data_IF_614559844360
#
_entry.id   IF_614559844360
#
_cell.length_a   1.000
_cell.length_b   1.000
_cell.length_c   1.000
_cell.angle_alpha   90.00
_cell.angle_beta   90.00
_cell.angle_gamma   90.00
#
_symmetry.space_group_name_H-M   'P 1'
#
loop_
_entity.id
_entity.type
_entity.pdbx_description
1 polymer ?
#
# COMPACT_ATOMS: atom_id res chain seq x y z
N UNK A 1 16.19 25.06 -35.38
CA UNK A 1 16.60 23.81 -34.92
C UNK A 1 15.07 23.21 -34.62
N UNK A 2 15.32 21.79 -35.29
CA UNK A 2 14.01 20.60 -34.88
C UNK A 2 14.38 20.57 -33.52
N UNK A 3 13.71 20.15 -32.66
CA UNK A 3 13.76 19.32 -31.23
C UNK A 3 13.33 17.73 -31.20
N UNK A 4 13.67 16.91 -30.61
CA UNK A 4 13.63 15.30 -30.63
C UNK A 4 12.04 15.01 -30.80
N UNK A 5 10.94 15.90 -30.58
CA UNK A 5 9.58 15.52 -30.28
C UNK A 5 8.89 14.67 -29.55
N UNK A 6 10.13 14.24 -29.09
CA UNK A 6 10.03 13.27 -27.57
C UNK A 6 10.24 14.07 -26.78
N UNK A 7 9.58 13.12 -25.67
CA UNK A 7 9.67 13.00 -23.85
C UNK A 7 9.61 11.88 -23.27
N UNK A 8 10.09 11.13 -23.71
CA UNK A 8 9.45 9.36 -22.96
C UNK A 8 10.84 8.77 -22.63
N UNK A 9 11.95 9.27 -22.45
CA UNK A 9 13.45 9.31 -21.89
C UNK A 9 12.18 8.18 -20.72
N UNK A 10 12.97 7.06 -20.38
CA UNK A 10 13.12 6.36 -19.41
C UNK A 10 14.15 5.10 -19.55
N UNK A 11 14.79 4.69 -18.47
CA UNK A 11 15.58 3.60 -18.06
C UNK A 11 14.83 2.01 -17.70
N UNK A 12 15.07 1.04 -18.11
CA UNK A 12 14.89 -0.17 -17.81
C UNK A 12 15.63 -0.50 -16.69
N UNK A 13 15.44 -1.44 -15.75
CA UNK A 13 16.37 -1.51 -14.88
C UNK A 13 17.30 -2.84 -15.19
N UNK A 14 17.64 -2.80 -16.25
CA UNK A 14 18.95 -3.12 -16.82
C UNK A 14 20.16 -2.39 -17.26
N UNK A 15 19.05 -1.08 -17.83
CA UNK A 15 19.93 -0.08 -18.40
C UNK A 15 20.70 0.99 -17.08
N UNK A 16 19.70 1.18 -15.79
CA UNK A 16 20.08 1.47 -14.41
C UNK A 16 21.25 0.69 -13.70
N UNK A 17 21.04 -0.29 -13.79
CA UNK A 17 22.21 -1.83 -13.69
C UNK A 17 23.33 -1.00 -14.34
N UNK A 18 23.35 -1.31 -15.63
CA UNK A 18 24.60 -1.17 -16.41
C UNK A 18 25.23 0.32 -16.22
N UNK A 19 24.76 1.02 -16.16
CA UNK A 19 24.79 2.96 -15.50
C UNK A 19 25.93 2.68 -14.45
N UNK A 20 24.64 2.05 -13.53
CA UNK A 20 25.66 2.19 -11.83
C UNK A 20 26.79 0.92 -11.87
N UNK A 21 27.03 0.35 -12.59
CA UNK A 21 28.60 -0.61 -12.80
C UNK A 21 29.21 0.40 -13.06
N UNK A 22 29.10 1.02 -14.40
CA UNK A 22 29.92 1.82 -15.12
C UNK A 22 30.42 3.18 -14.54
N UNK A 23 29.21 3.36 -13.40
CA UNK A 23 29.82 4.63 -11.96
C UNK A 23 30.85 3.73 -10.62
N UNK A 24 31.22 2.86 -10.77
CA UNK A 24 31.63 1.81 -9.72
C UNK A 24 32.91 1.88 -10.61
N UNK A 25 33.33 2.06 -11.88
CA UNK A 25 34.68 1.70 -12.88
C UNK A 25 34.86 0.14 -13.30
N UNK A 26 33.19 -0.68 -13.15
CA UNK A 26 33.07 -1.74 -13.07
C UNK A 26 32.24 -2.16 -14.37
N UNK A 27 32.47 -3.36 -15.13
CA UNK A 27 31.63 -3.55 -16.25
C UNK A 27 30.50 -4.58 -15.80
N UNK A 28 29.49 -4.48 -16.07
CA UNK A 28 28.06 -5.96 -16.10
C UNK A 28 28.57 -6.97 -17.11
N UNK A 29 29.38 -8.05 -16.21
CA UNK A 29 30.03 -9.23 -16.86
C UNK A 29 28.90 -10.70 -16.57
N UNK A 30 28.28 -10.62 -15.90
CA UNK A 30 27.83 -12.03 -15.09
C UNK A 30 26.10 -11.71 -14.80
N UNK A 31 25.48 -12.67 -14.67
CA UNK A 31 24.09 -12.71 -14.15
C UNK A 31 23.78 -13.15 -12.71
N UNK A 32 25.33 -13.14 -12.50
CA UNK A 32 25.47 -12.88 -10.73
C UNK A 32 25.19 -11.61 -10.54
N UNK A 33 25.93 -10.85 -11.06
CA UNK A 33 26.40 -9.38 -11.03
C UNK A 33 24.76 -8.82 -11.41
N UNK A 34 24.15 -8.90 -11.94
CA UNK A 34 22.51 -8.75 -12.45
C UNK A 34 21.98 -9.40 -11.72
N UNK A 35 21.96 -9.99 -10.38
CA UNK A 35 21.47 -11.02 -9.55
C UNK A 35 21.54 -9.88 -8.37
N UNK A 36 23.02 -9.57 -8.06
CA UNK A 36 23.30 -8.20 -7.06
C UNK A 36 23.03 -7.02 -7.27
N UNK A 37 22.98 -6.82 -8.24
CA UNK A 37 22.66 -5.11 -8.35
C UNK A 37 20.82 -5.39 -8.26
N UNK A 38 20.29 -5.74 -8.25
CA UNK A 38 18.86 -6.25 -8.20
C UNK A 38 18.76 -6.30 -6.81
N UNK A 39 19.06 -7.04 -5.99
CA UNK A 39 18.99 -7.04 -4.40
C UNK A 39 19.62 -5.67 -3.70
N UNK A 40 20.45 -5.11 -4.70
CA UNK A 40 20.90 -3.70 -4.10
C UNK A 40 19.64 -3.13 -4.24
N UNK A 41 19.11 -2.46 -5.47
CA UNK A 41 18.20 -1.89 -5.84
C UNK A 41 16.95 -1.92 -4.74
N UNK A 42 16.29 -3.12 -4.73
CA UNK A 42 15.73 -3.26 -3.86
C UNK A 42 15.47 -2.68 -2.23
N UNK A 43 16.70 -2.17 -2.15
CA UNK A 43 17.14 -2.30 -0.88
C UNK A 43 17.45 -0.34 -0.69
N UNK A 44 17.40 -0.01 -2.02
CA UNK A 44 17.20 1.72 -2.17
C UNK A 44 15.92 1.71 -1.71
N UNK A 45 15.16 1.27 -2.46
CA UNK A 45 13.38 1.44 -2.68
C UNK A 45 12.87 1.45 -1.40
N UNK A 46 13.70 0.21 -0.06
CA UNK A 46 13.07 0.22 1.05
C UNK A 46 14.10 1.43 1.86
N UNK A 47 15.35 1.81 1.52
CA UNK A 47 15.77 2.92 2.21
C UNK A 47 15.35 4.14 1.81
N UNK A 48 14.24 4.42 0.70
CA UNK A 48 13.59 5.46 0.48
C UNK A 48 12.21 5.87 1.33
N UNK A 49 11.79 4.51 1.27
CA UNK A 49 10.56 4.15 2.43
C UNK A 49 10.98 4.98 3.79
N UNK A 50 11.96 4.34 4.42
CA UNK A 50 12.36 5.28 5.63
C UNK A 50 12.83 6.84 5.81
N UNK A 51 13.47 7.27 4.67
CA UNK A 51 13.70 8.58 4.24
C UNK A 51 12.64 9.85 4.69
N UNK A 52 10.95 9.57 3.97
CA UNK A 52 10.12 9.89 4.21
C UNK A 52 9.39 9.77 3.20
N UNK A 53 8.03 10.59 3.49
CA UNK A 53 6.94 10.57 2.32
C UNK A 53 7.54 11.28 0.94
N UNK A 54 7.05 10.29 0.16
CA UNK A 54 7.13 10.01 -1.43
C UNK A 54 5.97 10.49 -2.38
N UNK A 55 5.77 10.95 -2.68
CA UNK A 55 4.13 11.89 -2.97
C UNK A 55 3.66 10.96 -3.90
N UNK A 56 4.24 10.74 -5.06
CA UNK A 56 4.07 9.55 -6.30
C UNK A 56 3.76 8.03 -5.40
N UNK A 57 3.92 7.63 -4.19
CA UNK A 57 3.49 6.65 -3.29
C UNK A 57 2.50 6.84 -2.47
N UNK A 58 1.61 7.83 -2.64
CA UNK A 58 0.33 8.13 -2.18
C UNK A 58 -0.51 8.15 -3.07
N UNK A 59 -1.70 6.95 -2.84
CA UNK A 59 -2.90 6.73 -3.42
C UNK A 59 -3.89 7.17 -2.61
N UNK A 60 -4.91 7.65 -3.46
CA UNK A 60 -6.49 7.26 -2.69
C UNK A 60 -6.73 6.35 -2.63
N UNK A 61 -7.66 5.73 -1.76
CA UNK A 61 -8.05 4.24 -2.08
C UNK A 61 -9.96 4.88 -1.15
N UNK A 62 -10.90 4.31 -2.18
CA UNK A 62 -12.36 4.38 -1.50
C UNK A 62 -12.59 2.59 -1.06
N UNK A 63 -13.10 2.55 -0.10
CA UNK A 63 -13.31 1.82 0.78
C UNK A 63 -15.05 0.61 1.38
N UNK A 64 -15.84 0.19 0.57
CA UNK A 64 -17.07 0.62 0.77
C UNK A 64 -16.66 -0.75 2.42
N UNK A 65 -17.71 -0.06 3.05
CA UNK A 65 -18.05 -0.55 4.78
C UNK A 65 -18.88 -1.70 4.41
N UNK A 66 -18.50 -2.76 5.68
CA UNK A 66 -19.60 -3.70 5.32
C UNK A 66 -20.30 -3.93 6.55
N UNK A 67 -21.66 -4.18 6.71
CA UNK A 67 -22.08 -4.56 8.26
C UNK A 67 -23.07 -5.60 7.67
N UNK A 68 -23.08 -6.44 8.62
CA UNK A 68 -23.76 -8.10 8.71
C UNK A 68 -24.85 -7.49 9.77
N UNK A 69 -26.27 -7.23 9.34
CA UNK A 69 -27.51 -6.48 9.92
C UNK A 69 -27.90 -7.56 10.86
N UNK A 70 -27.21 -8.46 11.17
CA UNK A 70 -27.76 -9.49 12.20
C UNK A 70 -26.98 -9.75 13.72
N UNK A 71 -25.93 -9.49 14.03
CA UNK A 71 -24.65 -9.77 14.59
C UNK A 71 -23.70 -8.44 15.11
N UNK A 72 -22.71 -8.28 14.22
CA UNK A 72 -21.57 -7.57 14.34
C UNK A 72 -21.21 -6.96 13.01
N UNK A 73 -21.19 -5.45 12.71
CA UNK A 73 -20.40 -5.12 11.41
C UNK A 73 -18.80 -5.23 11.58
N UNK A 74 -18.12 -5.20 10.39
CA UNK A 74 -16.73 -5.57 10.44
C UNK A 74 -16.19 -4.63 11.14
N UNK A 75 -15.43 -4.18 11.94
CA UNK A 75 -14.91 -3.15 12.71
C UNK A 75 -13.24 -3.03 12.29
N UNK A 76 -12.50 -4.06 11.51
CA UNK A 76 -10.85 -4.53 11.14
C UNK A 76 -11.62 -4.37 9.48
N UNK A 77 -10.49 -3.75 9.16
CA UNK A 77 -10.77 -4.04 7.03
C UNK A 77 -9.05 -3.92 7.39
N UNK A 78 -8.37 -4.69 5.74
CA UNK A 78 -7.01 -4.41 5.43
C UNK A 78 -7.31 -3.56 4.71
N UNK A 79 -5.40 -2.28 5.08
CA UNK A 79 -5.31 -1.35 4.12
C UNK A 79 -5.00 -1.50 2.71
N UNK A 80 -6.00 -1.82 1.81
CA UNK A 80 -6.19 -2.35 0.40
C UNK A 80 -6.68 -3.66 -0.08
N UNK A 81 -6.69 -4.14 -1.26
CA UNK A 81 -8.11 -5.44 -0.87
C UNK A 81 -7.17 -6.50 -1.28
N UNK A 82 -7.59 -7.55 -0.33
CA UNK A 82 -7.58 -8.73 -0.62
C UNK A 82 -8.51 -9.49 -1.35
N UNK A 83 -7.81 -9.92 -2.65
CA UNK A 83 -8.80 -10.07 -3.79
C UNK A 83 -8.61 -11.74 -3.66
N UNK A 84 -10.24 -12.80 -3.69
CA UNK A 84 -9.99 -13.67 -3.87
C UNK A 84 -11.20 -14.40 -5.23
N UNK A 85 -10.54 -14.60 -6.16
CA UNK A 85 -11.51 -15.36 -7.40
C UNK A 85 -12.17 -17.30 -6.46
N UNK A 86 -13.24 -16.88 -7.38
CA UNK A 86 -14.11 -18.09 -7.30
C UNK A 86 -15.12 -17.98 -8.45
N UNK A 87 -15.96 -18.94 -8.76
CA UNK A 87 -16.34 -19.65 -9.94
C UNK A 87 -17.61 -18.80 -9.83
N UNK A 88 -18.27 -18.58 -8.78
CA UNK A 88 -19.33 -17.56 -8.73
C UNK A 88 -19.54 -17.17 -7.56
N UNK A 89 -19.74 -15.82 -7.01
CA UNK A 89 -19.87 -15.11 -6.23
C UNK A 89 -21.30 -14.40 -6.34
N UNK A 90 -21.83 -14.41 -6.89
CA UNK A 90 -23.20 -13.88 -7.11
C UNK A 90 -24.02 -14.18 -5.80
N UNK A 91 -24.58 -15.29 -5.65
CA UNK A 91 -25.68 -15.85 -4.31
C UNK A 91 -24.58 -15.32 -3.13
N UNK A 92 -23.64 -15.14 -2.66
CA UNK A 92 -23.39 -14.72 -1.53
C UNK A 92 -23.72 -12.99 -1.01
N UNK A 93 -23.35 -13.02 -0.04
CA UNK A 93 -23.89 -11.61 0.80
C UNK A 93 -22.84 -11.13 1.29
N UNK A 94 -22.61 -9.25 1.08
CA UNK A 94 -21.75 -8.72 1.61
C UNK A 94 -21.29 -8.80 3.22
N UNK A 95 -20.80 -9.09 4.18
CA UNK A 95 -20.70 -8.66 5.37
C UNK A 95 -20.54 -10.48 5.69
N UNK A 96 -21.32 -11.12 5.41
CA UNK A 96 -20.99 -12.65 5.36
C UNK A 96 -19.59 -13.17 6.19
N UNK A 97 -19.39 -13.93 6.23
CA UNK A 97 -18.16 -15.17 6.99
C UNK A 97 -18.20 -15.86 5.84
N UNK A 98 -17.09 -16.42 4.59
CA UNK A 98 -17.10 -17.39 4.19
C UNK A 98 -15.98 -18.32 4.94
N UNK A 99 -16.29 -19.83 4.86
CA UNK A 99 -15.89 -21.22 5.42
C UNK A 99 -15.14 -21.89 4.71
N UNK A 100 -13.94 -22.02 4.16
CA UNK A 100 -13.57 -23.49 3.26
C UNK A 100 -13.71 -24.69 4.09
N UNK A 101 -14.02 -25.35 3.31
CA UNK A 101 -14.48 -26.51 3.24
C UNK A 101 -13.46 -27.77 3.62
N UNK A 102 -12.41 -27.83 3.30
CA UNK A 102 -11.04 -28.49 3.56
C UNK A 102 -10.09 -27.53 4.30
N UNK A 103 -9.77 -26.64 4.30
CA UNK A 103 -8.67 -25.56 5.10
C UNK A 103 -9.35 -25.32 6.77
N UNK A 104 -11.00 -25.02 6.51
CA UNK A 104 -11.34 -24.69 7.97
C UNK A 104 -10.87 -22.86 7.93
N UNK A 105 -10.45 -22.75 6.83
CA UNK A 105 -10.37 -20.97 6.74
C UNK A 105 -11.74 -19.86 6.78
N UNK A 106 -11.36 -18.61 7.56
CA UNK A 106 -12.50 -18.09 7.41
C UNK A 106 -11.88 -16.68 7.13
N UNK A 107 -12.80 -16.01 6.17
CA UNK A 107 -12.82 -14.57 6.05
C UNK A 107 -14.40 -13.78 6.25
N UNK A 108 -14.41 -12.61 5.72
CA UNK A 108 -15.87 -12.06 5.65
C UNK A 108 -15.60 -11.47 4.64
N UNK A 109 -16.66 -11.22 3.78
CA UNK A 109 -16.81 -10.55 2.43
C UNK A 109 -17.17 -9.05 2.55
N UNK A 110 -16.19 -8.45 1.70
CA UNK A 110 -16.56 -6.56 2.25
C UNK A 110 -17.12 -6.65 1.19
N UNK A 111 -16.57 -6.55 -0.25
CA UNK A 111 -17.57 -6.04 -1.73
C UNK A 111 -17.56 -7.65 -2.72
N UNK A 112 -17.95 -7.59 -3.65
CA UNK A 112 -18.40 -8.37 -4.75
C UNK A 112 -17.95 -7.60 -5.81
N UNK A 113 -16.35 -7.21 -6.19
CA UNK A 113 -16.54 -6.48 -7.95
C UNK A 113 -16.85 -6.90 -8.73
N UNK A 114 -16.85 -8.01 -8.96
CA UNK A 114 -17.72 -8.96 -10.27
C UNK A 114 -18.44 -10.52 -9.76
N UNK A 115 -18.90 -11.17 -10.77
CA UNK A 115 -19.73 -12.33 -10.00
C UNK A 115 -18.50 -13.26 -9.83
N UNK A 116 -17.43 -13.42 -10.19
CA UNK A 116 -15.98 -14.17 -9.79
C UNK A 116 -15.28 -13.83 -8.85
N UNK A 117 -15.43 -12.74 -8.19
CA UNK A 117 -14.36 -12.25 -7.49
C UNK A 117 -14.95 -11.57 -5.89
N UNK A 118 -14.46 -12.00 -5.08
CA UNK A 118 -14.50 -11.71 -3.54
C UNK A 118 -13.52 -10.46 -3.08
N UNK A 119 -14.08 -9.76 -2.61
CA UNK A 119 -12.77 -8.46 -1.49
C UNK A 119 -13.29 -9.07 -0.39
N UNK A 120 -12.12 -9.41 0.29
CA UNK A 120 -12.16 -9.95 2.06
C UNK A 120 -11.32 -9.23 2.69
N UNK A 121 -12.03 -9.42 3.91
CA UNK A 121 -11.10 -9.51 5.18
C UNK A 121 -9.82 -10.46 5.37
N UNK A 122 -8.68 -9.99 5.99
CA UNK A 122 -7.51 -11.08 6.05
C UNK A 122 -8.21 -12.37 6.60
N UNK A 123 -7.81 -13.28 6.00
CA UNK A 123 -8.29 -14.69 6.23
C UNK A 123 -7.85 -15.22 7.51
N UNK A 124 -8.25 -16.60 8.39
CA UNK A 124 -7.82 -16.48 9.32
C UNK A 124 -6.91 -17.63 9.05
N UNK A 125 -6.52 -18.25 8.22
CA UNK A 125 -5.72 -19.24 7.16
C UNK A 125 -5.64 -19.08 6.13
N UNK A 126 -4.98 -20.22 5.14
CA UNK A 126 -4.70 -20.45 4.24
C UNK A 126 -5.85 -20.64 3.25
N UNK A 127 -6.86 -20.16 2.44
CA UNK A 127 -7.16 -20.93 1.64
C UNK A 127 -6.80 -22.15 0.36
N UNK A 128 -7.15 -23.10 0.34
CA UNK A 128 -6.89 -23.98 -1.28
C UNK A 128 -7.70 -23.51 -2.31
N UNK A 129 -6.34 -23.37 -3.21
CA UNK A 129 -7.59 -23.38 -4.71
C UNK A 129 -8.18 -24.71 -4.98
N UNK A 130 -9.09 -25.13 -5.91
CA UNK A 130 -10.64 -25.44 -5.51
C UNK A 130 -10.82 -26.25 -4.76
N UNK A 131 -10.89 -26.06 -3.61
CA UNK A 131 -12.20 -25.90 -2.28
C UNK A 131 -13.24 -25.23 -2.41
N UNK A 132 -13.69 -26.08 -1.54
CA UNK A 132 -15.51 -25.57 -1.51
C UNK A 132 -16.04 -24.68 -0.40
N UNK A 133 -16.25 -23.29 -0.49
CA UNK A 133 -16.26 -22.33 0.47
C UNK A 133 -17.97 -22.44 0.53
N UNK A 134 -18.50 -22.12 1.62
CA UNK A 134 -20.16 -22.05 2.09
C UNK A 134 -19.98 -20.74 2.68
N UNK A 135 -21.02 -19.89 2.50
CA UNK A 135 -21.63 -18.38 3.04
C UNK A 135 -22.01 -18.42 4.41
N UNK A 136 -22.70 -18.34 5.51
CA UNK A 136 -22.71 -18.36 6.68
C UNK A 136 -23.88 -17.97 6.86
N UNK A 137 -24.25 -16.62 6.09
CA UNK A 137 -26.00 -16.67 6.19
C UNK A 137 -26.58 -16.36 4.58
N UNK A 138 -25.72 -16.56 3.50
CA UNK A 138 -26.89 -17.03 2.34
C UNK A 138 -26.41 -18.50 2.48
N UNK A 139 -25.61 -19.01 3.39
CA UNK A 139 -25.99 -20.67 2.75
C UNK A 139 -25.18 -21.17 1.49
N UNK A 140 -24.75 -20.16 0.76
CA UNK A 140 -24.28 -20.09 -0.37
C UNK A 140 -23.51 -21.08 -0.65
N UNK A 141 -22.68 -22.10 -1.46
CA UNK A 141 -21.19 -22.64 -2.13
C UNK A 141 -20.83 -22.08 -3.12
N UNK A 142 -19.38 -22.21 -3.63
CA UNK A 142 -18.84 -22.29 -4.72
C UNK A 142 -17.36 -22.32 -4.23
N UNK A 143 -16.60 -22.57 -5.43
CA UNK A 143 -15.37 -22.70 -5.30
C UNK A 143 -14.38 -22.10 -5.31
N UNK A 144 -12.92 -22.06 -5.03
CA UNK A 144 -12.24 -20.82 -4.93
C UNK A 144 -10.85 -21.49 -6.07
N UNK A 145 -11.37 -20.77 -7.32
CA UNK A 145 -10.25 -20.24 -8.14
C UNK A 145 -9.01 -20.11 -8.42
N UNK A 146 -8.84 -19.29 -7.29
CA UNK A 146 -7.40 -18.82 -6.76
C UNK A 146 -7.07 -18.37 -5.43
N UNK A 147 -6.13 -18.42 -4.68
CA UNK A 147 -5.97 -18.41 -3.40
C UNK A 147 -6.11 -16.70 -3.01
N UNK A 148 -6.27 -16.47 -2.17
CA UNK A 148 -6.11 -15.01 -1.44
C UNK A 148 -4.93 -14.65 -1.88
N UNK A 149 -4.92 -12.86 -2.68
CA UNK A 149 -3.97 -12.47 -2.86
C UNK A 149 -3.86 -11.19 -2.06
N UNK A 150 -2.71 -11.18 -1.41
CA UNK A 150 -2.23 -10.35 -0.07
C UNK A 150 -1.71 -8.83 -0.46
N UNK A 151 -1.33 -9.19 -2.00
CA UNK A 151 -0.17 -8.26 -2.47
C UNK A 151 -0.36 -6.82 -2.11
N UNK A 152 -1.63 -6.11 -2.28
CA UNK A 152 -2.23 -5.13 -2.61
C UNK A 152 -1.96 -4.56 -1.18
N UNK A 153 -3.06 -5.34 -0.35
CA UNK A 153 -2.95 -5.02 0.99
C UNK A 153 -1.24 -4.55 1.86
N UNK A 154 -0.65 -6.10 1.57
CA UNK A 154 1.07 -5.58 2.05
C UNK A 154 1.68 -4.77 1.66
N UNK A 155 1.53 -3.91 0.32
CA UNK A 155 2.04 -2.48 -0.53
C UNK A 155 1.82 -1.40 0.47
N UNK A 156 1.07 -0.85 1.54
CA UNK A 156 0.70 -0.55 2.38
C UNK A 156 1.60 0.18 4.00
N UNK A 157 2.55 1.28 3.24
CA UNK A 157 3.03 1.71 4.80
C UNK A 157 2.23 1.80 6.12
N UNK A 158 1.27 3.08 5.26
CA UNK A 158 0.44 4.15 6.64
C UNK A 158 -0.46 4.26 5.76
N UNK A 159 -1.16 5.12 6.52
CA UNK A 159 -2.37 6.18 6.45
C UNK A 159 -2.02 7.47 6.55
N UNK A 160 -2.52 8.36 5.42
CA UNK A 160 -2.42 9.79 6.00
C UNK A 160 -3.39 10.75 6.38
N UNK A 161 -4.52 10.19 5.80
CA UNK A 161 -6.14 11.63 6.03
C UNK A 161 -6.98 9.93 5.80
N UNK A 162 -8.07 9.97 6.56
CA UNK A 162 -9.42 8.84 6.19
C UNK A 162 -10.86 10.10 6.69
N UNK A 163 -11.52 9.95 5.91
CA UNK A 163 -12.78 10.48 6.08
C UNK A 163 -14.05 8.84 5.55
N UNK A 164 -15.12 9.49 6.29
CA UNK A 164 -15.90 8.56 5.74
C UNK A 164 -17.10 9.36 5.14
N UNK A 165 -17.78 8.96 3.96
CA UNK A 165 -18.56 9.54 2.99
C UNK A 165 -19.62 8.57 3.27
N UNK A 166 -20.80 9.58 3.65
CA UNK A 166 -22.21 9.03 3.99
C UNK A 166 -23.20 10.34 3.23
N UNK A 167 -23.93 9.68 2.52
CA UNK A 167 -25.13 10.86 1.08
C UNK A 167 -24.24 11.94 0.76
N UNK A 168 -23.05 11.62 0.01
CA UNK A 168 -22.42 12.67 -0.49
C UNK A 168 -21.62 13.88 0.13
N UNK A 169 -21.32 13.22 1.79
CA UNK A 169 -20.85 14.22 2.34
C UNK A 169 -19.66 13.64 3.02
N UNK A 170 -18.73 14.30 3.25
CA UNK A 170 -17.23 13.77 3.74
C UNK A 170 -17.21 14.00 4.95
N UNK A 171 -16.67 13.39 6.20
CA UNK A 171 -17.01 13.47 7.28
C UNK A 171 -15.57 12.83 7.92
N UNK A 172 -14.97 13.93 8.05
CA UNK A 172 -13.62 13.54 9.06
C UNK A 172 -13.35 12.73 10.07
N UNK A 173 -12.61 11.47 10.00
CA UNK A 173 -12.33 10.16 11.18
C UNK A 173 -11.28 10.72 11.74
N UNK A 174 -11.18 10.96 13.06
CA UNK A 174 -9.76 11.39 13.85
C UNK A 174 -9.18 9.56 14.14
N UNK A 175 -7.59 9.83 14.35
CA UNK A 175 -6.63 9.20 14.23
C UNK A 175 -6.71 8.93 15.84
N UNK A 176 -6.77 7.57 16.53
CA UNK A 176 -6.17 7.58 17.78
C UNK A 176 -5.21 6.24 17.55
N UNK A 177 -3.94 6.60 19.22
CA UNK A 177 -3.09 5.68 19.42
C UNK A 177 -3.71 4.12 19.83
N UNK A 178 -3.09 3.32 19.68
CA UNK A 178 -3.10 1.95 19.82
C UNK A 178 -3.68 1.75 21.64
N UNK A 179 -2.98 2.71 22.68
CA UNK A 179 -3.39 2.45 23.95
C UNK A 179 -4.55 3.18 24.29
N UNK A 180 -5.04 4.48 23.61
CA UNK A 180 -6.81 4.78 22.89
C UNK A 180 -7.53 3.70 22.90
N UNK A 181 -7.57 2.94 21.88
CA UNK A 181 -8.46 2.00 21.33
C UNK A 181 -8.43 0.83 22.29
N UNK A 182 -6.98 0.55 22.77
CA UNK A 182 -7.61 -0.66 23.53
C UNK A 182 -8.41 0.27 25.28
N UNK A 183 -8.37 1.15 25.31
CA UNK A 183 -9.16 1.50 26.53
C UNK A 183 -10.72 1.59 26.10
N UNK A 184 -10.75 1.77 25.03
CA UNK A 184 -12.31 1.32 24.39
C UNK A 184 -13.06 0.13 25.35
N UNK A 185 -14.37 0.35 26.03
CA UNK A 185 -14.61 -0.27 27.04
C UNK A 185 -16.10 -1.27 25.68
N UNK A 186 -16.70 -1.00 24.52
CA UNK A 186 -17.12 -1.30 24.36
C UNK A 186 -16.61 -1.73 22.48
N UNK A 187 -16.18 -2.47 22.28
CA UNK A 187 -15.41 -2.11 20.82
C UNK A 187 -16.16 -2.74 19.68
N UNK A 188 -17.81 -3.15 19.96
CA UNK A 188 -18.62 -3.74 19.02
C UNK A 188 -19.95 -2.79 18.83
N UNK A 189 -19.54 -2.15 19.92
CA UNK A 189 -21.44 -0.77 19.68
C UNK A 189 -20.96 -0.46 18.04
N UNK A 190 -22.11 -0.63 17.89
CA UNK A 190 -22.06 0.14 16.25
C UNK A 190 -22.76 1.11 15.98
N UNK A 191 -22.68 1.62 14.90
CA UNK A 191 -22.86 3.61 14.74
C UNK A 191 -21.69 3.84 13.40
N UNK A 192 -21.93 5.36 12.81
CA UNK A 192 -20.84 6.21 12.31
C UNK A 192 -19.49 5.87 12.67
N UNK A 193 -18.61 5.13 11.79
CA UNK A 193 -17.10 5.24 13.07
C UNK A 193 -16.43 7.10 12.69
N UNK A 194 -15.96 7.20 14.12
CA UNK A 194 -15.63 8.60 14.45
C UNK A 194 -14.04 8.56 14.74
N UNK A 195 -13.81 7.19 15.09
CA UNK A 195 -12.30 7.25 15.24
C UNK A 195 -11.59 5.85 14.79
N UNK A 196 -10.17 6.25 14.44
CA UNK A 196 -9.86 5.19 13.97
C UNK A 196 -8.26 4.49 14.33
N UNK A 197 -7.84 3.62 14.44
CA UNK A 197 -6.32 2.95 14.71
C UNK A 197 -6.00 2.19 13.55
N UNK A 198 -4.74 2.41 13.22
CA UNK A 198 -3.88 1.54 12.04
C UNK A 198 -2.99 0.83 13.14
N UNK A 199 -2.61 -0.86 12.67
CA UNK A 199 -2.28 -1.43 13.13
C UNK A 199 -1.48 -1.77 12.26
N UNK A 200 0.20 -1.34 12.27
CA UNK A 200 0.80 -1.87 11.08
C UNK A 200 1.96 -3.03 11.41
N UNK A 201 0.92 -4.01 10.65
CA UNK A 201 1.50 -5.48 10.81
C UNK A 201 1.95 -5.68 9.39
N UNK A 202 2.65 -6.88 9.07
CA UNK A 202 3.16 -7.57 7.42
C UNK A 202 1.60 -6.83 6.95
N UNK A 203 0.60 -7.16 7.28
CA UNK A 203 -0.55 -7.01 6.49
C UNK A 203 -1.57 -5.70 7.32
N UNK A 204 -1.01 -4.63 7.35
CA UNK A 204 -1.05 -3.62 7.75
C UNK A 204 -3.13 -3.29 7.80
N UNK A 205 -3.74 -2.90 9.13
CA UNK A 205 -5.06 -2.82 9.01
C UNK A 205 -5.63 -1.51 10.26
N UNK A 206 -6.71 -1.50 9.29
CA UNK A 206 -7.20 0.11 9.53
C UNK A 206 -8.65 -0.40 11.00
N UNK A 207 -8.44 -0.41 12.14
CA UNK A 207 -9.47 -0.43 13.34
C UNK A 207 -11.04 0.36 13.77
N UNK A 208 -11.75 0.56 13.05
CA UNK A 208 -12.85 1.45 13.15
C UNK A 208 -13.44 1.44 14.31
N UNK A 209 -13.78 2.64 15.02
CA UNK A 209 -15.16 3.00 16.36
C UNK A 209 -15.93 4.04 16.10
N UNK A 210 -16.83 3.98 16.24
CA UNK A 210 -18.18 2.80 16.31
C UNK A 210 -17.32 1.41 14.99
N UNK A 211 -18.35 0.70 15.09
CA UNK A 211 -18.07 -0.46 14.17
C UNK A 211 -19.39 0.00 13.39
N UNK A 212 -19.03 0.08 11.93
CA UNK A 212 -19.98 0.36 11.19
C UNK A 212 -21.16 0.20 11.45
N UNK A 213 -22.35 0.77 11.13
CA UNK A 213 -23.56 0.30 11.23
C UNK A 213 -24.52 0.21 9.88
N UNK A 214 -23.97 0.58 8.96
CA UNK A 214 -24.96 0.26 7.55
C UNK A 214 -23.30 -0.34 6.65
N UNK A 215 -23.80 -1.05 5.13
CA UNK A 215 -22.98 -1.12 4.17
C UNK A 215 -22.87 -0.03 3.17
N UNK A 216 -23.53 0.89 3.28
CA UNK A 216 -23.76 2.11 2.35
C UNK A 216 -22.98 3.41 2.39
N UNK A 217 -22.25 3.25 4.13
CA UNK A 217 -20.95 4.37 3.83
C UNK A 217 -19.81 3.64 3.31
N UNK A 218 -18.73 4.83 2.55
CA UNK A 218 -17.67 4.14 2.43
C UNK A 218 -16.72 5.37 3.14
N UNK A 219 -15.45 4.40 3.15
CA UNK A 219 -14.42 4.90 3.54
C UNK A 219 -13.27 5.42 2.78
N UNK A 220 -13.12 6.71 3.03
CA UNK A 220 -11.84 7.16 1.66
C UNK A 220 -10.92 7.72 2.43
N UNK A 221 -9.78 7.58 2.34
CA UNK A 221 -8.77 7.63 2.75
C UNK A 221 -7.16 7.35 1.74
N UNK A 222 -6.15 8.55 2.25
CA UNK A 222 -4.89 8.42 1.71
C UNK A 222 -3.98 7.31 2.01
N UNK A 223 -3.43 6.40 1.31
CA UNK A 223 -2.48 5.41 1.89
C UNK A 223 -1.40 5.59 1.27
N UNK A 224 -0.08 5.46 1.54
CA UNK A 224 1.43 5.34 1.16
C UNK A 224 1.35 4.15 0.86
N UNK A 225 2.17 3.61 -0.44
CA UNK A 225 2.51 2.56 -0.77
C UNK A 225 4.04 2.38 -0.72
N UNK A 226 4.10 1.21 -1.03
CA UNK A 226 5.55 0.41 -1.06
C UNK A 226 6.43 1.06 -2.76
N UNK A 227 6.90 1.25 -2.85
CA UNK A 227 7.83 1.22 -4.21
C UNK A 227 7.65 -0.27 -4.89
N UNK A 228 7.45 -0.53 -5.89
CA UNK A 228 7.27 -1.66 -6.70
C UNK A 228 8.67 -1.78 -6.58
N UNK A 229 8.98 -3.93 -6.40
CA UNK A 229 10.41 -4.48 -6.70
C UNK A 229 11.08 -4.37 -7.74
N UNK A 230 11.92 -3.97 -7.80
CA UNK A 230 12.94 -4.42 -8.83
C UNK A 230 12.51 -5.85 -9.68
N UNK A 231 11.94 -6.32 -10.70
CA UNK A 231 11.67 -7.65 -10.91
C UNK A 231 12.84 -8.37 -11.73
N UNK A 232 12.18 -8.07 -13.58
CA UNK A 232 12.59 -8.11 -14.40
C UNK A 232 13.60 -7.04 -15.34
N UNK A 233 14.80 -7.69 -15.57
CA UNK A 233 15.96 -6.33 -15.98
C UNK A 233 15.44 -5.23 -17.33
N UNK A 234 13.91 -6.12 -18.13
CA UNK A 234 13.11 -5.36 -19.22
C UNK A 234 12.11 -4.29 -18.81
N UNK A 235 11.85 -4.43 -17.28
CA UNK A 235 10.88 -3.79 -16.76
C UNK A 235 11.27 -2.00 -16.40
N UNK A 236 10.55 -1.84 -15.97
CA UNK A 236 10.58 0.10 -15.95
C UNK A 236 10.56 0.38 -14.46
N UNK A 237 11.51 1.28 -13.69
CA UNK A 237 11.05 1.65 -12.26
C UNK A 237 9.59 2.32 -11.99
N UNK A 238 9.30 1.55 -10.96
CA UNK A 238 8.29 2.52 -10.40
C UNK A 238 8.76 3.63 -9.97
N UNK A 239 9.02 4.49 -10.35
CA UNK A 239 9.77 5.71 -10.07
C UNK A 239 9.65 6.89 -10.95
N UNK A 240 9.29 8.36 -10.29
CA UNK A 240 8.89 9.16 -11.45
C UNK A 240 10.62 9.62 -11.93
N UNK A 241 10.42 10.59 -13.35
CA UNK A 241 11.76 10.27 -14.46
C UNK A 241 13.01 11.32 -13.35
N UNK A 242 11.96 12.00 -12.75
CA UNK A 242 13.06 13.27 -11.29
C UNK A 242 14.29 12.11 -10.26
N UNK A 243 13.79 11.35 -10.06
CA UNK A 243 14.32 10.03 -8.86
C UNK A 243 15.05 9.28 -9.70
N UNK A 244 15.32 9.24 -11.10
CA UNK A 244 15.78 8.35 -12.06
C UNK A 244 17.87 8.52 -11.82
N UNK A 245 18.02 9.20 -11.87
CA UNK A 245 19.46 10.12 -11.64
C UNK A 245 20.60 9.80 -9.71
N UNK A 246 19.03 9.97 -9.07
CA UNK A 246 18.89 9.40 -7.54
C UNK A 246 19.25 7.99 -7.37
N UNK A 247 18.56 6.97 -8.60
CA UNK A 247 18.09 5.61 -8.29
C UNK A 247 19.62 5.19 -8.88
N UNK A 248 19.84 5.62 -10.09
CA UNK A 248 21.31 5.50 -10.46
C UNK A 248 22.40 5.36 -9.34
N UNK A 249 22.49 6.34 -8.74
CA UNK A 249 23.53 6.93 -7.84
C UNK A 249 23.69 5.98 -6.17
N UNK A 250 22.15 5.77 -6.13
CA UNK A 250 22.30 4.82 -4.95
C UNK A 250 22.63 3.44 -5.24
N UNK A 251 22.26 3.25 -6.57
CA UNK A 251 22.28 1.85 -6.75
C UNK A 251 24.78 1.78 -6.88
N UNK A 252 24.85 2.50 -7.86
CA UNK A 252 26.02 2.96 -7.75
C UNK A 252 27.19 2.66 -6.45
N UNK A 253 26.20 3.42 -5.24
CA UNK A 253 27.51 3.68 -3.45
C UNK A 253 26.50 2.28 -3.25
N UNK A 254 25.37 1.32 -3.36
CA UNK A 254 24.80 -0.11 -2.76
C UNK A 254 25.95 -1.05 -3.59
N UNK A 255 26.71 -0.91 -4.91
CA UNK A 255 27.48 -1.62 -5.22
C UNK A 255 28.57 -1.64 -4.90
N UNK A 256 29.05 -0.13 -4.63
CA UNK A 256 30.55 0.17 -4.52
C UNK A 256 31.13 -0.30 -3.30
N UNK A 257 30.29 -0.14 -1.78
CA UNK A 257 30.32 -0.92 -0.91
C UNK A 257 30.37 -2.30 -1.08
N UNK A 258 29.93 -3.45 -1.65
CA UNK A 258 30.70 -4.72 -2.49
C UNK A 258 31.60 -5.06 -3.14
N UNK A 259 31.82 -4.02 -3.87
CA UNK A 259 32.77 -4.02 -5.45
C UNK A 259 33.79 -3.22 -5.53
N UNK A 260 33.78 -1.88 -5.26
CA UNK A 260 34.55 -1.01 -5.54
C UNK A 260 34.92 -0.33 -4.01
N UNK A 261 35.33 -0.37 -2.94
CA UNK A 261 35.75 0.10 -1.69
C UNK A 261 36.37 1.83 -1.56
N UNK A 262 37.44 1.93 -3.03
CA UNK A 262 37.87 3.22 -2.99
C UNK A 262 36.87 4.25 -3.44
N UNK A 263 35.60 3.96 -3.97
CA UNK A 263 34.73 5.04 -4.26
C UNK A 263 33.51 5.22 -4.00
N UNK A 264 33.40 4.41 -2.27
CA UNK A 264 32.21 4.87 -1.20
C UNK A 264 32.19 6.04 -1.24
N UNK A 265 33.43 6.70 -0.99
CA UNK A 265 33.01 8.35 -0.15
C UNK A 265 32.18 9.42 -1.53
N UNK A 266 32.86 9.19 -2.45
CA UNK A 266 32.39 10.16 -3.66
C UNK A 266 30.94 9.58 -4.24
N UNK A 267 30.85 8.33 -4.24
CA UNK A 267 29.43 7.84 -4.68
C UNK A 267 28.57 7.96 -3.47
N UNK A 268 28.49 7.87 -2.09
CA UNK A 268 27.31 8.38 -1.51
C UNK A 268 27.52 9.49 -1.40
N UNK A 269 28.29 10.55 -1.53
CA UNK A 269 28.15 12.03 -1.84
C UNK A 269 27.54 12.42 -2.46
N UNK A 270 27.64 12.24 -3.64
CA UNK A 270 26.62 11.70 -5.60
C UNK A 270 25.20 11.72 -4.62
N UNK A 271 24.67 10.17 -4.07
CA UNK A 271 23.91 9.76 -4.34
C UNK A 271 22.83 10.85 -2.50
N UNK A 272 23.62 11.34 -1.83
CA UNK A 272 23.27 12.04 -0.96
C UNK A 272 22.46 13.70 -1.40
N UNK A 273 23.44 14.15 -2.46
CA UNK A 273 23.10 15.34 -2.96
C UNK A 273 21.84 15.08 -4.22
N UNK A 274 21.49 14.21 -4.71
CA UNK A 274 20.90 13.86 -5.79
C UNK A 274 19.89 13.21 -5.34
N UNK A 275 19.40 12.25 -4.24
CA UNK A 275 18.29 12.68 -3.08
C UNK A 275 17.82 13.80 -2.59
N UNK A 276 18.62 14.32 -1.73
CA UNK A 276 18.07 15.93 -1.60
C UNK A 276 17.95 16.52 -2.48
N UNK A 277 17.79 16.73 -3.99
CA UNK A 277 17.06 17.64 -4.87
C UNK A 277 16.16 17.05 -5.32
N UNK A 278 16.25 15.40 -5.57
CA UNK A 278 14.40 14.84 -5.96
C UNK A 278 13.51 15.13 -4.45
N UNK A 279 14.01 14.64 -3.61
CA UNK A 279 13.29 15.16 -2.29
C UNK A 279 12.89 16.52 -2.13
N UNK A 280 13.24 17.45 -2.72
CA UNK A 280 13.00 18.81 -2.60
C UNK A 280 12.34 19.02 -3.82
N UNK A 281 12.28 18.43 -5.08
CA UNK A 281 11.15 18.68 -6.18
C UNK A 281 10.12 17.54 -5.87
N UNK A 282 10.06 16.72 -5.11
CA UNK A 282 9.02 16.23 -4.88
C UNK A 282 7.95 16.83 -3.73
N UNK A 283 8.42 17.58 -2.87
CA UNK A 283 7.58 18.22 -1.61
C UNK A 283 6.18 18.91 -2.31
N UNK A 284 5.49 19.13 -1.53
CA UNK A 284 4.18 19.48 -2.15
C UNK A 284 4.34 21.21 -2.37
N UNK A 285 3.66 21.68 -3.08
CA UNK A 285 4.07 23.52 -3.56
C UNK A 285 2.79 24.55 -3.07
N UNK A 286 2.31 23.68 -1.65
CA UNK A 286 1.24 24.61 -1.04
C UNK A 286 1.94 25.94 -0.34
N UNK A 287 1.35 26.73 -0.63
CA UNK A 287 1.37 28.05 0.81
C UNK A 287 0.50 27.98 1.48
N UNK A 288 1.75 27.86 2.76
CA UNK A 288 0.89 27.87 4.50
C UNK A 288 0.93 28.62 4.70
N UNK A 289 -0.35 28.96 4.71
CA UNK A 289 -0.84 30.54 5.52
C UNK A 289 -1.11 30.54 6.87
N UNK A 290 -0.10 30.50 7.69
CA UNK A 290 -0.57 30.68 9.37
C UNK A 290 -1.40 31.70 9.34
N UNK A 291 -2.86 31.94 9.61
CA UNK A 291 -3.22 33.06 10.37
C UNK A 291 -3.94 32.57 11.24
N UNK A 292 -3.21 33.32 12.50
CA UNK A 292 -2.98 33.27 14.01
C UNK A 292 -5.01 33.68 14.52
N UNK A 293 -5.38 32.61 14.94
CA UNK A 293 -6.73 32.53 15.54
C UNK A 293 -6.54 33.18 16.62
N UNK A 294 -7.46 34.82 16.35
CA UNK A 294 -7.40 35.27 18.46
C UNK A 294 -8.77 34.66 18.72
N UNK A 295 -9.63 34.13 18.26
CA UNK A 295 -10.79 33.34 19.24
C UNK A 295 -10.88 33.16 20.57
N UNK A 296 -9.61 33.06 21.00
CA UNK A 296 -9.59 33.01 22.18
C UNK A 296 -9.09 33.93 23.34
N UNK A 297 -8.82 35.02 22.48
CA UNK A 297 -8.79 36.72 23.25
C UNK A 297 -10.06 37.49 23.33
N UNK A 298 -10.83 36.79 24.22
CA UNK A 298 -12.35 37.74 24.76
C UNK A 298 -11.17 38.92 26.16
N UNK A 299 -10.92 39.74 25.76
CA UNK A 299 -10.80 40.68 26.95
C UNK A 299 -11.85 40.86 27.64
#
# INVERSE_FOLDING_TARGET
>A
MATSGSSDFNLDMAEITEEAFERCGLELRTGYDAKTARRSLNLVFADWANRGLNLWTVEQVTQTLANLSTTSGISTYPIGAITMTVADSSSFSVGETITGGTSGSTASVITKPSSTTFTITIPSGDFTASETITGSSSSATTTVSSNPSLVDAQSTVDLLEVVIRRDNTDINVSRISRAEYLNIPNKTQQGRPTQYFVDRLITPTINLWPTPENSTDQLIFYRVKRIQDADAGTNNPDVPFRFLPCLVAGLAYNLAVKKSPQRIGVLKDIYEEEFARAAAEDGERTALRLVPSYSSLNI
#
